data_IF_617595361524
#
_entry.id   IF_617595361524
#
_cell.length_a   1.000
_cell.length_b   1.000
_cell.length_c   1.000
_cell.angle_alpha   90.00
_cell.angle_beta   90.00
_cell.angle_gamma   90.00
#
_symmetry.space_group_name_H-M   'P 1'
#
loop_
_entity.id
_entity.type
_entity.pdbx_description
1 polymer ?
#
# COMPACT_ATOMS: atom_id res chain seq x y z
N UNK A 1 -12.29 16.69 50.23
CA UNK A 1 -12.47 17.84 48.74
C UNK A 1 -11.47 17.08 47.79
N UNK A 2 -12.44 16.72 47.03
CA UNK A 2 -12.12 15.22 46.26
C UNK A 2 -11.53 16.29 44.86
N UNK A 3 -10.08 15.67 44.05
CA UNK A 3 -9.58 15.74 43.38
C UNK A 3 -10.47 15.92 42.37
N UNK A 4 -11.16 15.00 42.04
CA UNK A 4 -12.16 14.52 40.75
C UNK A 4 -13.09 15.88 40.55
N UNK A 5 -13.25 16.57 41.48
CA UNK A 5 -14.63 17.64 41.77
C UNK A 5 -13.82 18.85 40.72
N UNK A 6 -12.27 19.02 41.03
CA UNK A 6 -11.78 20.02 40.87
C UNK A 6 -11.47 19.64 39.19
N UNK A 7 -11.21 18.87 38.80
CA UNK A 7 -11.08 18.46 37.41
C UNK A 7 -12.02 18.75 36.55
N UNK A 8 -13.32 18.08 37.27
CA UNK A 8 -14.58 18.14 36.58
C UNK A 8 -14.96 19.83 36.21
N UNK A 9 -14.46 20.56 37.04
CA UNK A 9 -14.57 22.06 37.26
C UNK A 9 -14.05 22.93 36.43
N UNK A 10 -12.97 22.41 36.57
CA UNK A 10 -11.84 22.72 35.37
C UNK A 10 -12.65 22.22 33.85
N UNK A 11 -12.85 20.96 33.62
CA UNK A 11 -13.29 20.56 32.07
C UNK A 11 -14.56 21.38 31.73
N UNK A 12 -15.16 21.93 32.85
CA UNK A 12 -16.73 22.40 32.53
C UNK A 12 -16.16 24.04 31.94
N UNK A 13 -15.09 25.09 32.68
CA UNK A 13 -14.47 25.87 32.43
C UNK A 13 -13.86 25.95 31.01
N UNK A 14 -13.39 24.90 30.74
CA UNK A 14 -12.70 24.48 28.99
C UNK A 14 -13.66 24.63 28.23
N UNK A 15 -15.08 23.81 28.50
CA UNK A 15 -15.98 23.85 27.84
C UNK A 15 -16.30 25.10 27.51
N UNK A 16 -17.08 25.75 28.62
CA UNK A 16 -17.75 27.46 28.74
C UNK A 16 -16.28 27.80 28.01
N UNK A 17 -15.71 28.49 27.88
CA UNK A 17 -14.99 29.25 26.81
C UNK A 17 -14.51 28.66 25.83
N UNK A 18 -14.72 27.24 25.53
CA UNK A 18 -14.96 26.73 23.64
C UNK A 18 -16.36 27.09 23.06
N UNK A 19 -17.40 27.65 24.14
CA UNK A 19 -18.79 27.75 23.74
C UNK A 19 -18.83 28.82 23.62
N UNK A 20 -17.80 29.99 24.24
CA UNK A 20 -18.17 31.66 23.80
C UNK A 20 -17.34 31.69 22.75
N UNK A 21 -16.29 30.78 22.21
CA UNK A 21 -16.08 31.05 20.35
C UNK A 21 -16.89 30.93 19.50
N UNK A 22 -17.66 29.89 19.58
CA UNK A 22 -18.66 29.40 18.69
C UNK A 22 -20.09 30.05 18.74
N UNK A 23 -20.04 31.21 18.57
CA UNK A 23 -20.70 31.72 18.15
C UNK A 23 -21.53 31.57 16.42
N UNK A 24 -22.26 31.35 16.02
CA UNK A 24 -22.82 31.28 14.99
C UNK A 24 -22.88 31.84 13.60
N UNK A 25 -21.95 33.41 13.99
CA UNK A 25 -22.55 34.45 12.85
C UNK A 25 -21.15 34.75 12.56
N UNK A 26 -19.97 33.89 12.58
CA UNK A 26 -18.69 34.19 11.83
C UNK A 26 -18.19 32.64 11.32
N UNK A 27 -18.91 32.82 10.66
CA UNK A 27 -18.31 31.29 9.74
C UNK A 27 -17.57 32.15 8.86
N UNK A 28 -16.08 32.12 9.14
CA UNK A 28 -14.90 32.49 8.15
C UNK A 28 -15.33 32.24 6.49
N UNK A 29 -16.04 33.46 6.17
CA UNK A 29 -15.51 33.22 4.69
C UNK A 29 -14.22 33.56 4.22
N UNK A 30 -14.41 32.46 3.53
CA UNK A 30 -12.58 32.04 2.87
C UNK A 30 -12.41 33.52 1.99
N UNK A 31 -11.30 34.51 1.97
CA UNK A 31 -11.59 35.56 0.83
C UNK A 31 -11.79 35.21 -0.11
N UNK A 32 -11.62 34.19 -0.55
CA UNK A 32 -12.46 34.13 -1.85
C UNK A 32 -13.83 33.57 -2.46
N UNK A 33 -14.34 33.35 -1.03
CA UNK A 33 -15.81 33.30 -1.31
C UNK A 33 -16.46 34.32 -1.74
N UNK A 34 -16.46 35.32 -2.78
CA UNK A 34 -18.02 36.39 -3.07
C UNK A 34 -19.23 35.79 -2.52
N UNK A 35 -19.46 36.36 -1.98
CA UNK A 35 -21.28 36.06 -1.79
C UNK A 35 -21.26 35.89 -2.92
N UNK A 36 -22.33 34.70 -3.21
CA UNK A 36 -23.15 34.63 -4.14
C UNK A 36 -25.13 35.01 -3.98
N UNK A 37 -24.90 36.51 -3.46
CA UNK A 37 -25.82 37.11 -3.99
C UNK A 37 -25.98 37.13 -5.32
N UNK A 38 -27.05 36.69 -5.61
CA UNK A 38 -27.91 36.53 -6.95
C UNK A 38 -27.99 37.69 -7.50
N UNK A 39 -27.63 38.81 -7.88
CA UNK A 39 -27.90 39.99 -8.68
C UNK A 39 -29.39 39.97 -9.36
N UNK A 40 -30.71 40.29 -8.73
CA UNK A 40 -31.70 41.10 -9.69
C UNK A 40 -30.68 41.77 -11.25
N UNK A 41 -31.08 40.83 -12.26
CA UNK A 41 -30.25 41.81 -13.23
C UNK A 41 -29.60 42.73 -13.02
N UNK A 42 -28.06 42.87 -13.66
CA UNK A 42 -27.73 44.32 -13.06
C UNK A 42 -28.14 44.55 -14.33
N UNK A 43 -28.64 46.14 -14.14
CA UNK A 43 -29.17 46.97 -15.45
C UNK A 43 -27.98 47.15 -16.20
N UNK A 44 -27.99 46.62 -17.85
CA UNK A 44 -27.20 47.11 -18.71
C UNK A 44 -26.08 48.04 -18.93
N UNK A 45 -26.31 49.20 -18.35
CA UNK A 45 -26.04 50.67 -17.70
C UNK A 45 -24.78 50.47 -17.07
N UNK A 46 -24.98 49.84 -15.46
CA UNK A 46 -23.67 49.47 -14.91
C UNK A 46 -22.79 48.63 -15.16
N UNK A 47 -23.14 47.66 -15.98
CA UNK A 47 -22.21 46.25 -16.53
C UNK A 47 -21.11 47.49 -17.72
N UNK A 48 -21.78 48.22 -18.47
CA UNK A 48 -21.58 49.61 -19.66
C UNK A 48 -20.15 49.61 -18.71
N UNK A 49 -20.72 50.70 -18.08
CA UNK A 49 -19.54 51.61 -17.02
C UNK A 49 -18.68 51.34 -16.46
N UNK A 50 -18.90 49.66 -15.84
CA UNK A 50 -17.80 49.37 -14.91
C UNK A 50 -17.04 48.54 -16.40
N UNK A 51 -17.20 48.28 -17.82
CA UNK A 51 -16.35 47.70 -18.45
C UNK A 51 -16.09 48.90 -18.82
N UNK A 52 -16.22 49.84 -19.33
CA UNK A 52 -15.28 51.35 -19.60
C UNK A 52 -14.57 51.64 -18.70
N UNK A 53 -14.90 51.84 -17.96
CA UNK A 53 -13.56 52.41 -16.47
C UNK A 53 -12.61 51.01 -16.03
N UNK A 54 -12.59 49.73 -16.37
CA UNK A 54 -11.60 49.11 -16.25
C UNK A 54 -10.94 49.12 -17.86
N UNK A 55 -11.43 49.42 -19.06
CA UNK A 55 -10.77 49.50 -19.91
C UNK A 55 -9.75 50.82 -20.33
N UNK A 56 -10.87 51.91 -19.77
CA UNK A 56 -9.43 53.29 -19.69
C UNK A 56 -8.54 53.21 -18.70
N UNK A 57 -8.84 52.35 -17.39
CA UNK A 57 -7.83 52.18 -16.26
C UNK A 57 -6.60 51.32 -17.03
N UNK A 58 -6.71 50.25 -18.16
CA UNK A 58 -6.06 49.38 -19.05
C UNK A 58 -5.23 50.02 -20.00
N UNK A 59 -6.03 51.20 -20.41
CA UNK A 59 -5.24 51.83 -20.98
C UNK A 59 -4.06 53.24 -20.85
N UNK A 60 -5.07 53.64 -19.97
CA UNK A 60 -4.17 54.80 -18.82
C UNK A 60 -2.36 53.80 -18.30
N UNK A 61 -2.86 52.91 -17.76
CA UNK A 61 -1.83 52.22 -17.26
C UNK A 61 -0.69 51.78 -18.61
N UNK A 62 -1.14 51.61 -19.50
CA UNK A 62 0.01 51.22 -20.67
C UNK A 62 0.47 52.44 -21.59
N UNK A 63 -0.30 53.71 -21.48
CA UNK A 63 0.29 55.15 -21.96
C UNK A 63 1.82 55.17 -21.14
N UNK A 64 1.11 55.12 -20.00
CA UNK A 64 2.34 55.41 -18.80
C UNK A 64 3.71 54.92 -19.13
N UNK A 65 3.49 53.70 -19.17
CA UNK A 65 4.57 52.43 -19.21
C UNK A 65 5.26 52.79 -20.77
N UNK A 66 4.98 53.36 -21.65
CA UNK A 66 5.65 53.83 -22.82
C UNK A 66 6.36 54.85 -22.95
N UNK A 67 6.33 55.62 -22.09
CA UNK A 67 6.83 57.09 -21.43
C UNK A 67 8.18 56.87 -20.33
N UNK A 68 7.93 56.19 -19.21
CA UNK A 68 9.02 55.86 -18.26
C UNK A 68 10.24 55.63 -19.12
N UNK A 69 11.26 56.03 -18.17
CA UNK A 69 12.94 55.35 -18.52
C UNK A 69 13.16 54.30 -17.88
N UNK A 70 13.76 53.13 -18.88
CA UNK A 70 14.04 51.92 -18.29
C UNK A 70 14.56 51.95 -16.72
N UNK A 71 15.04 53.25 -16.17
CA UNK A 71 15.86 53.42 -15.35
C UNK A 71 14.49 53.31 -14.09
N UNK A 72 13.24 54.12 -14.05
CA UNK A 72 12.00 54.10 -13.67
C UNK A 72 11.08 53.06 -13.32
N UNK A 73 11.28 52.04 -14.38
CA UNK A 73 10.81 50.76 -14.56
C UNK A 73 11.06 49.55 -13.59
N UNK A 74 12.27 49.50 -13.58
CA UNK A 74 13.17 48.81 -12.69
C UNK A 74 12.39 48.28 -11.68
N UNK A 75 11.92 50.13 -10.61
CA UNK A 75 11.42 49.26 -9.05
C UNK A 75 10.42 48.92 -9.03
N UNK A 76 9.61 48.82 -10.21
CA UNK A 76 7.80 48.69 -10.38
C UNK A 76 7.67 47.45 -10.61
N UNK A 77 8.82 46.97 -11.49
CA UNK A 77 9.06 45.14 -12.07
C UNK A 77 9.70 44.32 -10.76
N UNK A 78 10.82 44.95 -10.02
CA UNK A 78 11.36 44.42 -8.77
C UNK A 78 9.78 44.31 -7.94
N UNK A 79 9.05 44.81 -7.31
CA UNK A 79 7.87 45.21 -6.37
C UNK A 79 6.94 44.22 -7.00
N UNK A 80 6.80 43.91 -8.40
CA UNK A 80 5.25 43.09 -8.81
C UNK A 80 5.91 41.97 -9.38
N UNK A 81 7.25 41.39 -9.32
CA UNK A 81 7.82 40.26 -9.20
C UNK A 81 7.78 39.83 -7.70
N UNK A 82 8.51 40.62 -6.85
CA UNK A 82 8.01 40.41 -5.46
C UNK A 82 6.42 39.61 -4.85
N UNK A 83 5.68 40.77 -5.35
CA UNK A 83 4.18 40.31 -5.11
C UNK A 83 3.88 39.17 -5.44
N UNK A 84 4.45 38.63 -6.68
CA UNK A 84 3.96 37.37 -7.52
C UNK A 84 4.46 36.39 -6.93
N UNK A 85 5.79 36.40 -6.49
CA UNK A 85 6.53 35.62 -5.47
C UNK A 85 5.96 35.05 -4.35
N UNK A 86 5.18 36.16 -3.70
CA UNK A 86 4.52 36.11 -2.17
C UNK A 86 3.00 35.31 -2.70
N UNK A 87 2.28 35.40 -3.62
CA UNK A 87 1.29 34.74 -3.95
C UNK A 87 1.46 33.32 -4.39
N UNK A 88 2.89 33.10 -5.13
CA UNK A 88 3.44 32.02 -5.81
C UNK A 88 3.45 30.74 -3.92
N UNK A 89 4.52 31.48 -3.23
CA UNK A 89 4.34 31.28 -2.25
C UNK A 89 3.23 30.45 -1.11
N UNK A 90 2.07 31.24 -1.55
CA UNK A 90 1.06 31.00 -0.65
C UNK A 90 -0.06 30.19 -1.75
N UNK A 91 0.55 30.15 -3.04
CA UNK A 91 -0.52 29.28 -3.52
C UNK A 91 0.30 27.51 -2.88
N UNK A 92 1.52 27.75 -2.83
CA UNK A 92 2.51 26.83 -2.60
C UNK A 92 1.82 25.93 -0.88
N UNK A 93 1.94 26.69 0.07
CA UNK A 93 1.42 26.58 1.14
C UNK A 93 0.09 25.80 1.04
N UNK A 94 -0.98 26.65 0.38
CA UNK A 94 -2.19 26.47 0.42
C UNK A 94 -2.49 24.56 -0.29
N UNK A 95 -1.34 24.28 -1.22
CA UNK A 95 -1.67 22.94 -1.89
C UNK A 95 -0.92 21.98 -0.65
N UNK A 96 0.19 22.33 -0.22
CA UNK A 96 0.64 21.38 0.87
C UNK A 96 -0.42 21.14 2.41
N UNK A 97 -1.37 22.48 2.59
CA UNK A 97 -2.36 22.24 4.29
C UNK A 97 -3.54 21.32 3.29
N UNK A 98 -4.32 21.32 1.77
CA UNK A 98 -4.69 20.16 1.16
C UNK A 98 -4.28 18.93 1.08
N UNK A 99 -3.12 18.59 0.67
CA UNK A 99 -2.17 17.22 0.80
C UNK A 99 -2.51 16.86 2.22
N UNK A 100 -2.26 17.55 3.27
CA UNK A 100 -2.28 17.08 4.62
C UNK A 100 -3.89 16.94 4.79
N UNK A 101 -4.65 17.78 4.82
CA UNK A 101 -6.24 17.43 5.04
C UNK A 101 -6.83 16.22 4.06
N UNK A 102 -5.90 15.77 3.00
CA UNK A 102 -6.66 14.29 2.10
C UNK A 102 -5.64 13.49 2.93
N UNK A 103 -4.43 13.34 3.39
CA UNK A 103 -3.61 12.73 4.65
C UNK A 103 -4.62 12.31 5.93
N UNK A 104 -4.99 13.14 6.43
CA UNK A 104 -5.81 13.41 7.78
C UNK A 104 -7.26 12.45 7.52
N UNK A 105 -7.76 12.64 6.08
CA UNK A 105 -9.25 12.23 5.74
C UNK A 105 -9.03 10.66 5.70
N UNK A 106 -7.63 10.10 5.24
CA UNK A 106 -7.13 8.47 5.00
C UNK A 106 -7.10 8.33 6.27
N UNK A 107 -6.44 8.98 7.48
CA UNK A 107 -6.30 8.31 9.01
C UNK A 107 -7.17 8.09 9.89
N UNK A 108 -8.42 8.97 9.69
CA UNK A 108 -9.51 9.16 9.96
C UNK A 108 -10.34 8.12 9.65
N UNK A 109 -10.64 7.25 7.64
CA UNK A 109 -11.37 6.59 7.52
C UNK A 109 -10.75 5.28 7.87
N UNK A 110 -9.10 4.97 8.22
CA UNK A 110 -8.66 3.75 8.54
C UNK A 110 -9.12 3.54 10.37
N UNK A 111 -9.10 5.28 11.00
CA UNK A 111 -9.84 4.60 12.25
C UNK A 111 -10.46 4.26 12.45
N UNK A 112 -12.29 4.64 11.54
CA UNK A 112 -13.42 4.15 11.88
C UNK A 112 -13.36 2.76 11.75
N UNK A 113 -12.62 2.15 10.63
CA UNK A 113 -12.83 0.99 9.90
C UNK A 113 -12.23 -0.19 11.02
N UNK A 114 -10.94 0.70 11.57
CA UNK A 114 -10.45 -0.36 12.66
C UNK A 114 -11.57 -0.29 14.07
N UNK A 115 -12.18 0.83 14.29
CA UNK A 115 -12.98 1.11 15.61
C UNK A 115 -14.26 0.28 15.45
N UNK A 116 -14.60 0.01 14.47
CA UNK A 116 -15.90 -0.84 13.82
C UNK A 116 -15.66 -2.01 13.68
N UNK A 117 -14.74 -2.65 13.28
CA UNK A 117 -14.13 -4.03 13.19
C UNK A 117 -13.84 -4.15 14.75
N UNK A 118 -13.74 -3.39 15.78
CA UNK A 118 -12.95 -3.76 17.20
C UNK A 118 -14.73 -4.26 17.75
N UNK A 119 -15.72 -3.63 17.19
CA UNK A 119 -16.81 -3.73 17.87
C UNK A 119 -17.90 -4.61 17.19
N UNK A 120 -17.28 -5.52 16.64
CA UNK A 120 -17.44 -6.56 15.65
C UNK A 120 -18.80 -6.73 14.81
N UNK A 121 -18.68 -5.00 14.32
CA UNK A 121 -19.57 -5.16 13.04
C UNK A 121 -18.57 -4.88 12.00
N UNK A 122 -18.57 -6.13 11.09
CA UNK A 122 -17.79 -6.53 10.01
C UNK A 122 -18.06 -5.33 8.71
N UNK A 123 -19.41 -5.39 9.14
CA UNK A 123 -19.98 -4.48 7.24
C UNK A 123 -20.50 -3.45 7.26
N UNK A 124 -20.26 -2.30 7.28
CA UNK A 124 -21.41 -1.21 7.58
C UNK A 124 -21.07 -0.46 5.74
N UNK A 125 -22.08 -0.33 5.15
CA UNK A 125 -21.99 0.27 4.04
C UNK A 125 -21.48 1.60 3.57
N UNK A 126 -21.60 2.63 4.88
CA UNK A 126 -20.79 3.76 4.68
C UNK A 126 -19.48 3.77 4.66
N UNK A 127 -18.58 3.12 5.53
CA UNK A 127 -17.59 2.33 5.83
C UNK A 127 -16.84 2.16 4.35
N UNK A 128 -17.34 0.82 4.04
CA UNK A 128 -17.46 0.39 2.38
C UNK A 128 -17.17 1.13 1.61
N UNK A 129 -17.86 2.78 1.45
CA UNK A 129 -18.11 3.61 0.47
C UNK A 129 -16.74 4.46 0.75
N UNK A 130 -16.34 4.57 1.85
CA UNK A 130 -15.27 5.29 1.69
C UNK A 130 -13.75 4.65 1.40
N UNK A 131 -13.73 2.99 1.78
CA UNK A 131 -12.94 2.17 1.62
C UNK A 131 -12.52 2.06 -0.33
N UNK A 132 -14.08 2.24 -0.58
CA UNK A 132 -14.38 2.35 -1.95
C UNK A 132 -13.53 3.25 -2.67
N UNK A 133 -13.92 4.45 -2.07
CA UNK A 133 -12.89 5.86 -2.54
C UNK A 133 -11.60 5.81 -2.76
N UNK A 134 -11.04 5.68 -1.28
CA UNK A 134 -9.68 5.14 -0.91
C UNK A 134 -9.00 4.26 -2.18
N UNK A 135 -9.62 3.16 -2.02
CA UNK A 135 -9.25 2.04 -3.18
C UNK A 135 -9.16 2.56 -4.62
N UNK A 136 -10.22 3.27 -5.05
CA UNK A 136 -10.54 3.78 -6.40
C UNK A 136 -9.08 4.99 -6.50
N UNK A 137 -8.82 5.63 -5.93
CA UNK A 137 -7.66 6.77 -6.16
C UNK A 137 -6.56 6.38 -5.43
N UNK A 138 -5.19 5.53 -6.18
CA UNK A 138 -4.30 5.34 -5.26
C UNK A 138 -2.96 6.85 -4.75
N UNK A 139 -3.94 7.58 -5.73
CA UNK A 139 -2.70 9.33 -5.37
C UNK A 139 -3.82 10.41 -5.95
N UNK A 140 -3.33 11.12 -5.35
CA UNK A 140 -3.91 12.56 -6.31
C UNK A 140 -3.12 13.21 -6.25
N UNK A 141 -3.40 14.49 -7.57
CA UNK A 141 -2.25 15.59 -7.86
C UNK A 141 -2.63 17.06 -7.53
N UNK A 142 -1.97 17.24 -6.53
CA UNK A 142 -2.23 18.84 -6.10
C UNK A 142 -1.23 19.43 -7.18
N UNK A 143 -2.16 20.73 -7.65
CA UNK A 143 -1.06 21.76 -8.68
C UNK A 143 -0.15 22.28 -7.78
N UNK A 144 1.05 22.83 -7.61
CA UNK A 144 1.93 23.27 -7.14
C UNK A 144 3.08 24.48 -8.50
N UNK A 145 3.57 25.53 -7.81
CA UNK A 145 3.66 26.52 -8.77
C UNK A 145 5.58 26.44 -8.70
N UNK A 146 6.36 25.78 -9.53
CA UNK A 146 8.00 26.02 -9.44
C UNK A 146 8.64 27.14 -10.44
N UNK A 147 9.52 27.09 -9.81
CA UNK A 147 10.43 27.97 -10.80
C UNK A 147 11.77 27.72 -11.39
N UNK A 148 11.64 27.02 -12.41
CA UNK A 148 12.75 26.39 -13.50
C UNK A 148 14.21 27.03 -13.24
N UNK A 149 14.93 25.99 -13.76
CA UNK A 149 16.44 26.87 -13.72
C UNK A 149 16.69 27.81 -14.28
N UNK A 150 16.03 28.22 -15.07
CA UNK A 150 16.61 29.82 -16.24
C UNK A 150 15.66 30.82 -15.48
N UNK A 151 14.50 30.55 -13.80
CA UNK A 151 14.07 31.02 -13.71
C UNK A 151 12.44 31.51 -13.73
N UNK A 152 11.57 30.85 -15.18
CA UNK A 152 10.31 30.94 -14.83
C UNK A 152 9.82 29.98 -14.30
N UNK A 153 8.32 30.25 -14.47
CA UNK A 153 7.43 30.22 -13.75
C UNK A 153 6.53 28.63 -14.43
N UNK A 154 6.93 27.65 -13.86
CA UNK A 154 5.90 26.94 -14.60
C UNK A 154 4.65 25.88 -13.43
N UNK A 155 3.68 25.69 -14.03
CA UNK A 155 2.39 24.57 -13.10
C UNK A 155 3.40 23.35 -13.46
N UNK A 156 3.31 22.58 -11.85
CA UNK A 156 3.79 21.56 -11.75
C UNK A 156 2.58 20.95 -11.38
N UNK A 157 2.41 19.58 -10.91
CA UNK A 157 1.50 18.67 -10.19
C UNK A 157 2.38 17.82 -9.31
N UNK A 158 2.08 17.92 -7.77
CA UNK A 158 2.84 17.46 -7.00
C UNK A 158 1.37 15.64 -7.24
N UNK A 159 2.41 14.98 -6.91
CA UNK A 159 1.90 13.55 -6.21
C UNK A 159 1.46 13.30 -5.20
N UNK A 160 0.96 13.24 -4.29
CA UNK A 160 -0.13 12.85 -3.00
C UNK A 160 -0.13 11.78 -2.85
N UNK A 161 1.01 10.70 -2.71
CA UNK A 161 0.38 9.12 -2.39
C UNK A 161 0.26 8.91 -1.69
N UNK A 162 -1.06 8.56 -1.35
CA UNK A 162 -2.25 7.97 0.17
C UNK A 162 -1.29 6.72 0.76
N UNK A 163 -0.49 6.18 0.29
CA UNK A 163 -0.01 4.83 0.57
C UNK A 163 1.28 5.17 1.24
N UNK A 164 2.41 6.34 1.27
CA UNK A 164 3.30 6.87 1.39
C UNK A 164 3.51 6.13 2.69
N UNK A 165 3.21 6.89 3.45
CA UNK A 165 3.04 7.05 4.91
C UNK A 165 3.15 5.53 5.70
N UNK A 166 2.54 4.55 4.97
CA UNK A 166 2.49 3.03 5.01
C UNK A 166 3.72 2.81 4.50
N UNK A 167 3.74 2.99 3.78
CA UNK A 167 5.06 1.87 2.65
C UNK A 167 6.62 2.79 3.84
N UNK A 168 6.60 3.43 4.29
CA UNK A 168 7.71 4.46 4.93
C UNK A 168 7.49 3.92 6.29
N UNK A 169 5.91 3.21 6.63
CA UNK A 169 6.11 2.70 7.98
C UNK A 169 6.26 1.25 8.21
N UNK A 170 6.07 0.38 6.72
CA UNK A 170 6.62 -0.66 6.79
C UNK A 170 8.10 -1.04 6.36
N UNK A 171 8.75 0.10 5.62
CA UNK A 171 10.89 -0.06 5.70
C UNK A 171 11.37 0.49 7.22
N UNK A 172 10.31 0.94 7.63
CA UNK A 172 11.05 1.41 9.14
C UNK A 172 10.77 0.57 10.23
N UNK A 173 9.57 -0.39 9.73
CA UNK A 173 9.08 -1.39 10.58
C UNK A 173 10.35 -2.77 10.34
N UNK A 174 10.74 -3.12 8.90
CA UNK A 174 11.56 -3.77 8.44
C UNK A 174 12.78 -3.45 9.19
N UNK A 175 12.88 -2.20 8.69
CA UNK A 175 14.51 -1.83 9.50
C UNK A 175 14.83 -1.95 10.64
N UNK A 176 13.51 -1.52 11.57
CA UNK A 176 13.97 -1.77 13.08
C UNK A 176 13.85 -3.40 13.07
N UNK A 177 13.21 -4.44 12.52
CA UNK A 177 13.34 -5.82 12.71
C UNK A 177 14.48 -6.19 12.42
N UNK A 178 15.40 -5.66 11.22
CA UNK A 178 16.70 -6.21 10.80
C UNK A 178 17.61 -5.50 12.17
N UNK A 179 17.33 -4.91 12.82
CA UNK A 179 18.40 -3.71 13.67
C UNK A 179 18.05 -4.66 15.05
N UNK A 180 16.98 -4.78 15.48
CA UNK A 180 16.45 -6.17 16.25
C UNK A 180 17.03 -7.23 16.36
N UNK A 181 16.89 -7.44 15.32
CA UNK A 181 17.42 -9.19 15.21
C UNK A 181 18.93 -9.44 15.29
N UNK A 182 19.80 -8.20 14.61
CA UNK A 182 21.42 -7.72 14.84
C UNK A 182 21.40 -8.16 16.23
N UNK A 183 20.37 -6.87 17.45
CA UNK A 183 20.56 -7.15 19.13
C UNK A 183 20.50 -8.03 19.74
N UNK A 184 19.36 -8.92 19.22
CA UNK A 184 18.96 -9.84 19.41
C UNK A 184 20.44 -10.90 19.72
N UNK A 185 21.37 -10.95 18.62
CA UNK A 185 22.61 -11.65 18.09
C UNK A 185 23.78 -11.09 19.65
N UNK A 186 23.90 -10.00 19.50
CA UNK A 186 24.83 -9.40 20.06
C UNK A 186 24.58 -9.75 21.50
N UNK A 187 23.23 -8.99 22.58
CA UNK A 187 23.47 -9.85 23.81
C UNK A 187 23.91 -11.24 23.92
N UNK A 188 23.15 -11.79 22.99
CA UNK A 188 23.35 -13.06 23.18
C UNK A 188 24.74 -13.48 23.22
N UNK A 189 25.71 -12.46 22.16
CA UNK A 189 27.01 -12.97 22.17
C UNK A 189 27.73 -12.23 23.06
N UNK A 190 27.21 -11.68 24.32
CA UNK A 190 27.87 -11.53 25.62
C UNK A 190 28.03 -12.29 26.52
N UNK A 191 26.67 -13.46 26.25
CA UNK A 191 26.56 -14.24 26.97
C UNK A 191 27.23 -15.66 26.21
N UNK A 192 27.37 -15.47 24.75
CA UNK A 192 28.23 -16.95 24.31
C UNK A 192 29.69 -16.93 24.52
N UNK A 193 30.47 -15.36 25.26
CA UNK A 193 32.16 -16.10 25.50
C UNK A 193 31.87 -17.49 26.30
N UNK A 194 31.15 -18.35 26.30
CA UNK A 194 30.86 -19.18 27.44
C UNK A 194 30.54 -20.74 26.87
N UNK A 195 30.14 -20.67 25.61
CA UNK A 195 30.08 -22.32 25.29
C UNK A 195 30.34 -22.18 23.51
N UNK A 196 31.13 -22.98 23.78
CA UNK A 196 31.73 -23.60 22.41
C UNK A 196 30.89 -25.22 22.28
N UNK A 197 30.46 -24.75 20.90
CA UNK A 197 29.92 -26.33 20.13
C UNK A 197 28.19 -26.25 19.84
N UNK A 198 27.69 -25.93 19.31
CA UNK A 198 26.46 -26.25 18.66
C UNK A 198 25.73 -26.61 19.24
N UNK A 199 24.23 -25.42 19.08
CA UNK A 199 22.74 -26.79 18.39
C UNK A 199 22.01 -25.90 17.84
N UNK A 200 22.22 -24.46 17.02
CA UNK A 200 21.50 -23.84 16.52
C UNK A 200 20.16 -24.60 15.78
N UNK A 201 20.99 -25.55 14.85
CA UNK A 201 20.63 -26.09 13.72
C UNK A 201 19.27 -27.28 14.16
N UNK A 202 19.29 -27.93 15.33
CA UNK A 202 18.61 -28.99 16.51
C UNK A 202 17.09 -28.45 16.89
N UNK A 203 17.25 -26.84 17.34
CA UNK A 203 16.26 -25.80 17.74
C UNK A 203 15.17 -25.42 16.27
N UNK A 204 15.69 -25.35 15.48
CA UNK A 204 14.99 -24.72 14.13
C UNK A 204 14.58 -26.06 13.36
N UNK A 205 15.11 -26.66 13.62
CA UNK A 205 14.76 -28.45 13.18
C UNK A 205 13.59 -28.83 13.59
N UNK A 206 13.47 -29.00 14.97
CA UNK A 206 12.19 -28.51 16.31
C UNK A 206 11.01 -27.96 15.68
N UNK A 207 11.24 -26.89 15.16
CA UNK A 207 10.18 -25.99 15.07
C UNK A 207 9.64 -26.22 13.86
N UNK A 208 10.57 -26.38 12.69
CA UNK A 208 9.65 -27.11 11.07
C UNK A 208 9.25 -28.12 11.07
N UNK A 209 9.45 -29.47 12.11
CA UNK A 209 8.39 -30.57 12.26
C UNK A 209 6.97 -30.16 12.96
N UNK A 210 7.12 -29.55 13.88
CA UNK A 210 5.77 -29.26 14.39
C UNK A 210 4.84 -28.60 13.10
N UNK A 211 5.51 -27.33 12.54
CA UNK A 211 4.48 -26.94 11.16
C UNK A 211 4.29 -27.71 10.42
N UNK A 212 5.20 -29.31 9.76
CA UNK A 212 4.92 -30.17 9.49
C UNK A 212 4.00 -31.37 9.79
N UNK A 213 3.81 -31.13 11.06
CA UNK A 213 3.10 -32.60 11.61
C UNK A 213 1.78 -31.24 11.78
N UNK A 214 1.39 -30.29 11.53
CA UNK A 214 0.38 -29.77 11.66
C UNK A 214 -0.39 -29.62 10.20
N UNK A 215 0.61 -29.55 9.19
CA UNK A 215 0.03 -29.70 7.55
C UNK A 215 -0.56 -31.11 7.42
N UNK A 216 0.55 -32.01 7.77
CA UNK A 216 0.10 -33.56 7.85
C UNK A 216 -0.73 -33.88 8.04
N UNK A 217 -1.45 -33.38 9.50
CA UNK A 217 -2.52 -33.58 10.15
C UNK A 217 -4.00 -32.62 9.62
N UNK A 218 -3.86 -31.67 9.32
CA UNK A 218 -4.74 -31.55 7.70
C UNK A 218 -4.97 -31.84 6.90
N UNK A 219 -4.18 -32.87 6.21
CA UNK A 219 -3.89 -32.99 4.41
C UNK A 219 -4.62 -34.72 5.10
N UNK A 220 -4.11 -34.93 6.35
CA UNK A 220 -4.48 -36.56 6.55
C UNK A 220 -6.37 -36.71 7.04
N UNK A 221 -6.78 -36.07 7.57
CA UNK A 221 -7.86 -35.71 8.24
C UNK A 221 -8.85 -35.04 6.64
N UNK A 222 -8.50 -34.31 5.41
CA UNK A 222 -8.96 -34.42 4.34
C UNK A 222 -8.91 -35.30 3.80
N UNK A 223 -7.83 -36.29 3.70
CA UNK A 223 -8.01 -37.52 2.70
C UNK A 223 -8.74 -38.51 3.53
N UNK A 224 -9.24 -38.47 4.84
CA UNK A 224 -10.10 -39.65 5.58
C UNK A 224 -11.59 -39.68 5.55
N UNK A 225 -11.90 -37.97 5.38
CA UNK A 225 -13.22 -37.46 5.35
C UNK A 225 -13.64 -37.88 3.44
N UNK A 226 -12.67 -38.31 2.29
CA UNK A 226 -12.90 -38.62 1.42
C UNK A 226 -13.19 -39.75 1.07
N UNK A 227 -12.10 -41.16 2.13
CA UNK A 227 -12.81 -42.14 2.17
C UNK A 227 -14.29 -42.74 2.54
N UNK A 228 -15.20 -41.67 3.43
CA UNK A 228 -15.96 -42.07 4.63
C UNK A 228 -17.27 -42.15 3.26
N UNK A 229 -17.50 -42.31 2.16
CA UNK A 229 -18.30 -42.12 1.18
C UNK A 229 -19.07 -43.45 1.26
N UNK A 230 -19.81 -43.87 1.12
CA UNK A 230 -20.19 -45.87 1.27
C UNK A 230 -20.41 -45.74 -0.25
N UNK A 231 -19.16 -46.78 -0.44
CA UNK A 231 -19.14 -47.71 -2.04
C UNK A 231 -20.54 -48.10 -2.37
N UNK A 232 -21.27 -47.29 -3.11
CA UNK A 232 -22.37 -48.05 -3.68
C UNK A 232 -21.70 -49.34 -4.79
N UNK A 233 -21.95 -50.18 -4.24
CA UNK A 233 -21.30 -51.41 -4.85
C UNK A 233 -22.14 -51.47 -6.21
N UNK A 234 -21.79 -51.29 -7.62
CA UNK A 234 -21.59 -52.26 -8.86
C UNK A 234 -20.86 -53.44 -9.35
N UNK A 235 -20.84 -54.47 -8.87
CA UNK A 235 -19.94 -55.84 -8.96
C UNK A 235 -20.12 -56.02 -10.57
N UNK A 236 -19.57 -55.91 -11.44
CA UNK A 236 -19.44 -56.70 -12.53
C UNK A 236 -18.01 -55.58 -13.38
N UNK A 237 -17.56 -54.88 -13.35
CA UNK A 237 -16.34 -54.13 -14.66
C UNK A 237 -15.16 -53.60 -13.89
N UNK A 238 -13.99 -55.15 -13.09
CA UNK A 238 -13.21 -54.58 -12.81
C UNK A 238 -11.89 -55.82 -13.61
N UNK A 239 -11.75 -55.01 -15.08
CA UNK A 239 -10.69 -55.26 -15.59
C UNK A 239 -10.17 -54.02 -16.62
N UNK A 240 -10.26 -52.79 -16.24
CA UNK A 240 -9.95 -51.97 -17.11
C UNK A 240 -9.62 -51.04 -16.02
N UNK A 241 -8.68 -50.83 -14.71
CA UNK A 241 -8.66 -49.91 -14.22
C UNK A 241 -7.63 -49.49 -15.07
N UNK A 242 -7.66 -48.40 -16.20
CA UNK A 242 -6.49 -47.54 -16.27
C UNK A 242 -6.34 -46.67 -15.43
N UNK A 243 -4.86 -46.73 -14.67
CA UNK A 243 -4.37 -45.80 -13.95
C UNK A 243 -5.08 -44.09 -13.80
N UNK A 244 -5.75 -44.31 -13.37
CA UNK A 244 -6.49 -42.68 -13.25
C UNK A 244 -5.93 -41.40 -12.24
N UNK A 245 -5.04 -40.97 -12.32
CA UNK A 245 -4.67 -40.15 -11.32
C UNK A 245 -5.64 -39.46 -10.75
N UNK A 246 -5.12 -39.90 -9.61
CA UNK A 246 -6.07 -39.62 -8.42
C UNK A 246 -5.90 -38.30 -7.57
N UNK A 247 -6.76 -37.46 -7.01
CA UNK A 247 -6.59 -36.13 -6.34
C UNK A 247 -5.67 -36.41 -5.48
N UNK A 248 -5.91 -37.47 -4.59
CA UNK A 248 -4.69 -38.09 -3.63
C UNK A 248 -3.35 -37.85 -3.89
N UNK A 249 -3.08 -38.40 -5.22
CA UNK A 249 -1.81 -38.80 -6.16
C UNK A 249 -0.99 -37.35 -6.06
N UNK A 250 -2.14 -36.31 -6.94
CA UNK A 250 -1.77 -34.92 -7.02
C UNK A 250 -1.07 -34.23 -5.79
N UNK A 251 -1.70 -34.49 -4.36
CA UNK A 251 -1.92 -34.12 -3.51
C UNK A 251 -0.18 -34.20 -2.95
N UNK A 252 0.44 -35.94 -3.32
CA UNK A 252 1.70 -36.60 -2.59
C UNK A 252 2.56 -35.93 -3.24
N UNK A 253 2.12 -35.50 -4.73
CA UNK A 253 3.45 -35.05 -5.74
C UNK A 253 3.85 -33.51 -5.28
N UNK A 254 2.40 -32.73 -4.54
CA UNK A 254 2.79 -31.09 -4.88
C UNK A 254 3.30 -31.38 -3.34
N UNK A 255 2.79 -32.17 -2.56
CA UNK A 255 3.20 -31.69 -0.74
C UNK A 255 4.85 -32.57 -1.17
N UNK A 256 5.40 -33.57 -1.71
CA UNK A 256 6.53 -34.06 -1.85
C UNK A 256 7.56 -32.86 -2.31
N UNK A 257 7.08 -32.36 -3.80
CA UNK A 257 7.62 -30.74 -4.22
C UNK A 257 8.33 -29.83 -3.11
N UNK A 258 6.91 -29.61 -2.60
CA UNK A 258 6.69 -28.09 -1.46
C UNK A 258 8.18 -28.51 -0.53
N UNK A 259 8.03 -29.82 0.26
CA UNK A 259 8.86 -29.93 1.50
C UNK A 259 10.73 -29.79 0.44
N UNK A 260 11.07 -30.54 -0.52
CA UNK A 260 12.31 -30.76 -1.56
C UNK A 260 12.76 -29.79 -1.83
N UNK A 261 11.67 -28.31 -2.21
CA UNK A 261 11.93 -27.19 -2.19
C UNK A 261 12.47 -26.08 -0.94
N UNK A 262 12.17 -26.75 0.04
CA UNK A 262 12.08 -25.86 1.49
C UNK A 262 13.80 -26.41 1.47
N UNK A 263 14.04 -27.79 1.29
CA UNK A 263 15.74 -28.14 2.34
C UNK A 263 16.47 -27.38 0.46
N UNK A 264 16.11 -27.35 -0.56
CA UNK A 264 16.83 -26.72 -1.54
C UNK A 264 17.44 -25.27 -1.13
N UNK A 265 15.81 -24.52 -0.61
CA UNK A 265 16.90 -23.40 -0.54
C UNK A 265 17.57 -23.01 0.99
N UNK A 266 17.27 -23.53 1.74
CA UNK A 266 18.20 -24.25 3.36
C UNK A 266 20.12 -24.36 2.32
N UNK A 267 19.58 -25.54 1.25
CA UNK A 267 21.52 -26.06 0.70
C UNK A 267 21.61 -24.77 0.13
N UNK A 268 21.32 -24.06 -0.50
CA UNK A 268 21.45 -23.10 -1.07
C UNK A 268 21.79 -21.91 -0.13
N UNK A 269 21.21 -21.57 0.92
CA UNK A 269 22.07 -20.26 1.94
C UNK A 269 23.16 -21.10 2.38
N UNK A 270 23.31 -22.32 2.63
CA UNK A 270 24.87 -22.73 3.01
C UNK A 270 25.97 -22.58 1.94
N UNK A 271 25.13 -22.92 0.83
CA UNK A 271 26.36 -23.51 -0.47
C UNK A 271 25.69 -22.88 -1.78
N UNK A 272 25.67 -21.24 -1.48
CA UNK A 272 25.64 -20.41 -3.09
C UNK A 272 26.18 -21.41 -4.58
N UNK A 273 27.24 -21.97 -4.80
CA UNK A 273 27.77 -22.86 -5.84
C UNK A 273 26.72 -23.65 -6.08
N UNK A 274 25.89 -24.36 -5.52
CA UNK A 274 25.13 -25.37 -5.70
C UNK A 274 23.72 -25.24 -6.75
N UNK A 275 23.72 -23.67 -6.92
CA UNK A 275 22.44 -23.39 -7.41
C UNK A 275 22.73 -23.75 -8.75
N UNK A 276 23.91 -23.32 -9.73
CA UNK A 276 24.45 -23.33 -10.62
C UNK A 276 23.92 -25.30 -11.62
N UNK A 277 24.12 -25.93 -10.70
CA UNK A 277 23.91 -27.34 -11.03
C UNK A 277 22.51 -27.77 -10.77
N UNK A 278 22.03 -27.38 -9.59
CA UNK A 278 20.77 -27.64 -9.74
C UNK A 278 19.84 -27.11 -10.12
N UNK A 279 19.87 -25.85 -11.01
CA UNK A 279 18.83 -25.22 -12.05
C UNK A 279 19.41 -25.91 -13.39
N UNK A 280 20.38 -26.74 -13.77
CA UNK A 280 20.69 -27.32 -14.81
C UNK A 280 20.30 -28.64 -14.71
N UNK A 281 20.14 -29.20 -13.80
CA UNK A 281 19.36 -30.52 -13.06
C UNK A 281 17.90 -29.97 -13.49
N UNK A 282 17.43 -29.27 -12.67
CA UNK A 282 16.14 -29.04 -12.83
C UNK A 282 15.34 -28.87 -14.31
N UNK A 283 16.27 -28.08 -15.46
CA UNK A 283 16.31 -27.85 -16.77
C UNK A 283 15.88 -29.43 -17.71
N UNK A 284 17.14 -29.94 -16.77
CA UNK A 284 17.33 -31.35 -17.72
C UNK A 284 16.05 -32.23 -17.35
N UNK A 285 15.29 -32.68 -16.07
CA UNK A 285 14.17 -32.99 -15.72
C UNK A 285 12.90 -32.53 -16.25
N UNK A 286 12.73 -31.45 -16.22
CA UNK A 286 11.58 -30.83 -17.38
C UNK A 286 11.70 -30.81 -19.32
N UNK A 287 13.10 -30.83 -19.41
CA UNK A 287 13.29 -31.36 -20.84
C UNK A 287 12.87 -32.67 -21.13
N UNK A 288 13.05 -33.77 -20.22
CA UNK A 288 12.79 -35.15 -20.34
C UNK A 288 11.58 -35.27 -20.13
N UNK A 289 10.79 -34.87 -19.59
CA UNK A 289 9.13 -34.30 -19.02
C UNK A 289 8.76 -34.27 -20.26
N UNK A 290 8.81 -32.95 -20.92
CA UNK A 290 8.28 -32.40 -21.91
C UNK A 290 8.89 -34.08 -23.43
N UNK A 291 9.97 -34.39 -23.10
CA UNK A 291 10.04 -35.14 -24.45
C UNK A 291 9.54 -36.24 -24.14
N UNK A 292 9.07 -36.62 -22.69
CA UNK A 292 7.82 -37.83 -22.86
C UNK A 292 6.69 -38.19 -22.91
N UNK A 293 6.21 -36.86 -22.84
CA UNK A 293 4.61 -36.04 -22.86
C UNK A 293 4.51 -35.87 -24.13
N UNK A 294 5.44 -35.42 -25.21
CA UNK A 294 5.27 -34.89 -26.34
C UNK A 294 5.33 -35.99 -27.08
N UNK A 295 6.87 -36.24 -27.54
CA UNK A 295 7.81 -36.76 -27.98
C UNK A 295 7.46 -38.41 -28.17
N UNK A 296 7.17 -38.72 -27.36
CA UNK A 296 6.82 -40.27 -27.18
C UNK A 296 5.88 -40.89 -27.91
N UNK A 297 6.50 -42.56 -28.92
CA UNK A 297 5.50 -43.22 -29.58
C UNK A 297 4.33 -44.20 -28.50
N UNK A 298 4.22 -43.70 -27.30
CA UNK A 298 3.31 -44.16 -26.76
C UNK A 298 2.85 -42.73 -25.80
N UNK A 299 2.25 -41.86 -26.17
CA UNK A 299 1.99 -40.65 -24.70
C UNK A 299 1.49 -41.36 -23.50
N UNK A 300 2.06 -41.30 -22.66
CA UNK A 300 1.21 -41.59 -20.83
C UNK A 300 1.32 -40.44 -20.21
N UNK A 301 0.07 -39.95 -20.30
CA UNK A 301 -0.90 -38.28 -19.98
C UNK A 301 -0.58 -38.58 -18.09
N UNK A 302 -0.59 -39.64 -17.43
CA UNK A 302 -0.16 -39.84 -16.47
C UNK A 302 0.79 -39.50 -15.49
N UNK A 303 1.91 -39.29 -16.40
CA UNK A 303 3.52 -38.96 -16.47
C UNK A 303 3.36 -37.60 -16.08
N UNK A 304 2.81 -37.03 -17.36
CA UNK A 304 2.66 -35.42 -17.84
C UNK A 304 1.77 -34.44 -16.34
N UNK A 305 0.94 -35.23 -15.98
CA UNK A 305 0.08 -34.84 -14.90
C UNK A 305 0.87 -34.28 -13.40
N UNK A 306 2.10 -35.84 -13.33
CA UNK A 306 2.48 -35.61 -12.27
C UNK A 306 3.71 -34.87 -11.90
N UNK A 307 4.42 -34.60 -13.60
CA UNK A 307 5.55 -33.18 -13.18
C UNK A 307 4.84 -32.38 -13.50
N UNK A 308 3.75 -32.20 -13.96
CA UNK A 308 3.10 -30.60 -13.47
C UNK A 308 3.11 -30.31 -12.19
N UNK A 309 2.08 -31.05 -11.45
CA UNK A 309 2.03 -31.14 -10.10
C UNK A 309 3.48 -31.17 -8.92
N UNK A 310 4.32 -31.61 -9.55
CA UNK A 310 5.20 -31.36 -8.72
C UNK A 310 5.69 -29.99 -9.15
N UNK A 311 6.24 -29.33 -10.15
CA UNK A 311 6.76 -28.25 -10.69
C UNK A 311 5.31 -27.64 -10.59
N UNK A 312 4.13 -27.02 -10.06
CA UNK A 312 3.41 -26.18 -9.59
C UNK A 312 4.01 -26.20 -7.99
N UNK A 313 3.88 -27.14 -7.14
CA UNK A 313 4.21 -27.59 -5.88
C UNK A 313 5.66 -26.61 -5.50
N UNK A 314 6.66 -27.33 -6.46
CA UNK A 314 8.07 -26.56 -6.31
C UNK A 314 7.93 -24.74 -6.31
N UNK A 315 7.19 -24.43 -7.64
CA UNK A 315 6.90 -22.77 -7.25
C UNK A 315 6.66 -22.42 -6.78
N UNK A 316 5.37 -22.91 -6.39
CA UNK A 316 3.96 -21.79 -5.23
C UNK A 316 4.91 -21.84 -3.70
N UNK A 317 5.79 -23.10 -3.19
CA UNK A 317 6.92 -23.22 -2.57
C UNK A 317 7.44 -21.54 -2.41
N UNK A 318 7.90 -21.44 -3.34
CA UNK A 318 8.88 -20.28 -3.33
C UNK A 318 8.22 -18.91 -3.02
N UNK A 319 6.83 -18.85 -3.04
CA UNK A 319 6.43 -17.25 -2.97
C UNK A 319 5.79 -17.17 -1.68
N UNK A 320 6.27 -18.16 -0.68
CA UNK A 320 5.65 -17.63 0.76
C UNK A 320 7.14 -17.52 1.59
N UNK A 321 8.15 -17.66 1.14
CA UNK A 321 9.33 -17.32 1.86
C UNK A 321 10.25 -16.07 1.45
#
# INVERSE_FOLDING_TARGET
MNDTDMELQAIRQKLASLKVESSPDNALAAPWSAPRQTPSSPDSAQATVAIETLKQRSTQSYAAYSEASPAELQPLITQGVRQFELQVQAINGLAQQQAAALARLKQLAERLEYDLRSRGVDSHPEVASIAEFFLAYEATTVPTIERDPQGNYALASHKVDFYQAQRDALTTAQALRQRAGWSATSDAAATEANWAGEPAIIDWLSRAQQILKRFWSRCLTAVNRQQLLPPSQSPGRLRRRRTRFTALDAAIWFSSAAIVRVLLDIAFQSYPMLWMPTMLGLIAIVAIAIYHTVLSARPNPGYGYRVLTALIGLFVGGQFL
#
